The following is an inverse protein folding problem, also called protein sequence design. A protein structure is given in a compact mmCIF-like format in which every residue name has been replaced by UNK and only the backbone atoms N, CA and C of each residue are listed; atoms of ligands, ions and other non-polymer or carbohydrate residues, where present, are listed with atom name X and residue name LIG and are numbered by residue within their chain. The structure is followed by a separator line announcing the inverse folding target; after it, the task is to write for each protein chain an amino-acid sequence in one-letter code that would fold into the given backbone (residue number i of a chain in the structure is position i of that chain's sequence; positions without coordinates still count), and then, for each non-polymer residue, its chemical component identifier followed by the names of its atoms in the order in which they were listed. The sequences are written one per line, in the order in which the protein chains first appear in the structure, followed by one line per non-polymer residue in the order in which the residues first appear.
data_IF_392455492796
#
_entry.id   IF_392455492796
#
_cell.length_a   1.000
_cell.length_b   1.000
_cell.length_c   1.000
_cell.angle_alpha   90.00
_cell.angle_beta   90.00
_cell.angle_gamma   90.00
#
_symmetry.space_group_name_H-M   'P 1'
#
loop_
_entity.id
_entity.type
_entity.pdbx_description
1 polymer ?
#
# COMPACT_ATOMS: atom_id res chain seq x y z
N UNK A 1 -5.46 -12.88 26.86
CA UNK A 1 -4.58 -11.46 25.98
C UNK A 1 -3.68 -12.67 25.51
N UNK A 2 -3.64 -12.02 23.96
CA UNK A 2 -2.98 -12.78 22.75
C UNK A 2 -1.50 -12.96 23.18
N UNK A 3 -1.11 -14.07 22.98
CA UNK A 3 0.35 -14.25 23.02
C UNK A 3 1.27 -14.19 21.91
N UNK A 4 1.92 -12.83 21.44
CA UNK A 4 2.19 -12.20 20.76
C UNK A 4 3.67 -13.25 20.06
N UNK A 5 4.21 -13.31 20.93
CA UNK A 5 5.41 -15.15 20.71
C UNK A 5 5.09 -15.84 19.88
N UNK A 6 3.93 -16.30 20.74
CA UNK A 6 3.41 -17.74 20.26
C UNK A 6 2.79 -17.43 19.15
N UNK A 7 1.99 -16.59 18.60
CA UNK A 7 1.64 -16.09 17.35
C UNK A 7 2.69 -15.94 16.43
N UNK A 8 3.68 -15.16 16.64
CA UNK A 8 4.74 -15.40 15.83
C UNK A 8 6.37 -16.13 15.40
N UNK A 9 5.87 -17.01 16.06
CA UNK A 9 6.28 -18.16 16.19
C UNK A 9 5.58 -19.25 15.45
N UNK A 10 4.03 -19.44 14.99
CA UNK A 10 3.05 -19.71 14.48
C UNK A 10 3.44 -19.32 12.67
N UNK A 11 3.30 -17.87 12.67
CA UNK A 11 3.35 -17.07 11.32
C UNK A 11 5.06 -17.02 10.72
N UNK A 12 5.65 -17.34 11.39
CA UNK A 12 7.17 -16.92 10.92
C UNK A 12 7.59 -16.05 10.44
N UNK A 13 9.31 -15.46 10.90
CA UNK A 13 9.43 -14.13 10.50
C UNK A 13 9.06 -13.53 9.08
N UNK A 14 9.15 -14.72 8.46
CA UNK A 14 8.55 -13.94 6.71
C UNK A 14 7.26 -12.74 6.68
N UNK A 15 6.27 -13.71 6.95
CA UNK A 15 4.94 -13.43 7.41
C UNK A 15 5.49 -11.84 8.27
N UNK A 16 5.53 -11.87 9.46
CA UNK A 16 5.92 -10.90 10.56
C UNK A 16 6.26 -9.67 9.76
N UNK A 17 7.73 -9.74 8.97
CA UNK A 17 8.19 -9.15 8.46
C UNK A 17 6.93 -8.17 7.32
N UNK A 18 6.32 -8.75 6.33
CA UNK A 18 5.50 -8.57 5.42
C UNK A 18 4.67 -7.67 6.43
N UNK A 19 3.85 -8.22 7.69
CA UNK A 19 2.54 -7.27 8.18
C UNK A 19 2.54 -5.98 8.38
N UNK A 20 3.46 -5.42 8.75
CA UNK A 20 3.26 -3.76 8.78
C UNK A 20 2.73 -3.29 7.28
N UNK A 21 3.63 -3.60 5.94
CA UNK A 21 3.18 -3.25 4.87
C UNK A 21 1.84 -3.73 4.52
N UNK A 22 1.87 -4.83 5.02
CA UNK A 22 0.01 -5.57 4.12
C UNK A 22 -0.94 -5.01 5.10
N UNK A 23 -0.67 -4.61 6.34
CA UNK A 23 -1.60 -4.30 7.11
C UNK A 23 -1.89 -2.85 6.06
N UNK A 24 -1.30 -1.72 6.57
CA UNK A 24 -1.30 -0.53 5.94
C UNK A 24 -2.22 -0.18 4.56
N UNK A 25 -1.48 -1.22 3.77
CA UNK A 25 -1.93 -1.56 2.44
C UNK A 25 -3.66 -1.99 1.97
N UNK A 26 -4.05 -3.24 2.81
CA UNK A 26 -5.06 -3.60 2.92
C UNK A 26 -6.31 -2.80 3.94
N UNK A 27 -5.80 -1.77 4.24
CA UNK A 27 -6.50 -1.14 5.16
C UNK A 27 -6.42 -0.81 6.64
N UNK A 28 -5.93 0.74 6.87
CA UNK A 28 -6.01 0.74 8.55
C UNK A 28 -6.22 2.40 8.67
N UNK A 29 -5.71 2.91 9.90
CA UNK A 29 -6.97 4.06 9.93
C UNK A 29 -6.60 5.14 9.69
N UNK A 30 -5.42 4.88 8.79
CA UNK A 30 -4.88 6.20 8.02
C UNK A 30 -4.91 5.95 6.68
N UNK A 31 -5.04 4.43 6.21
CA UNK A 31 -5.28 4.35 4.91
C UNK A 31 -6.72 3.48 4.38
N UNK A 32 -6.84 4.06 3.39
CA UNK A 32 -8.55 3.38 2.95
C UNK A 32 -8.28 1.84 2.83
N UNK A 33 -9.42 0.74 3.34
CA UNK A 33 -9.63 -0.29 2.64
C UNK A 33 -9.57 -0.51 0.93
N UNK A 34 -9.18 -1.45 0.15
CA UNK A 34 -10.11 -1.42 -1.26
C UNK A 34 -11.57 -2.43 -0.83
N UNK A 35 -12.27 -2.15 -2.01
CA UNK A 35 -13.63 -1.88 -2.04
C UNK A 35 -13.82 -3.81 -2.00
N UNK A 36 -14.52 -4.46 -1.20
CA UNK A 36 -14.92 -5.91 -1.42
C UNK A 36 -13.89 -6.53 -0.64
N UNK A 37 -12.38 -6.23 -0.60
CA UNK A 37 -11.80 -7.06 -0.45
C UNK A 37 -11.40 -7.19 1.33
N UNK A 38 -11.06 -8.44 1.62
CA UNK A 38 -10.91 -8.66 3.33
C UNK A 38 -9.60 -8.87 3.49
N UNK A 39 -9.05 -8.27 4.60
CA UNK A 39 -7.61 -8.69 5.12
C UNK A 39 -7.28 -10.27 5.21
N UNK A 40 -8.28 -11.40 5.81
CA UNK A 40 -7.95 -12.67 5.89
C UNK A 40 -7.62 -12.75 4.31
N UNK A 41 -8.36 -12.83 3.41
CA UNK A 41 -8.00 -13.19 1.80
C UNK A 41 -6.63 -12.35 1.53
N UNK A 42 -6.79 -10.76 1.64
CA UNK A 42 -5.08 -10.61 1.55
C UNK A 42 -3.91 -11.20 2.09
N UNK A 43 -3.60 -11.43 3.55
CA UNK A 43 -3.58 -12.46 4.22
C UNK A 43 -2.67 -13.65 3.87
N UNK A 44 -3.67 -14.54 3.51
CA UNK A 44 -3.98 -15.96 2.39
C UNK A 44 -2.99 -16.27 1.33
N UNK A 45 -3.29 -14.89 0.74
CA UNK A 45 -2.57 -14.80 -0.74
C UNK A 45 -1.21 -14.34 -0.66
N UNK A 46 -0.53 -13.54 0.51
CA UNK A 46 0.43 -13.20 0.53
C UNK A 46 1.53 -14.22 1.41
N UNK A 47 0.82 -15.47 1.98
CA UNK A 47 1.21 -16.41 2.92
C UNK A 47 1.55 -17.78 1.73
N UNK A 48 0.91 -17.29 0.40
CA UNK A 48 0.89 -18.28 -0.65
C UNK A 48 1.96 -18.15 -1.63
N UNK A 49 2.47 -17.17 -1.68
CA UNK A 49 3.51 -16.65 -2.85
C UNK A 49 4.46 -15.91 -2.22
N UNK A 50 5.57 -16.13 -2.43
CA UNK A 50 6.66 -15.52 -1.78
C UNK A 50 7.07 -14.27 -2.59
N UNK A 51 6.76 -13.80 -4.06
CA UNK A 51 6.78 -12.92 -4.89
C UNK A 51 5.77 -11.43 -4.03
N UNK A 52 4.82 -12.01 -3.13
CA UNK A 52 3.86 -11.00 -2.54
C UNK A 52 4.15 -10.89 -1.16
N UNK A 53 5.20 -11.87 -0.50
CA UNK A 53 5.47 -11.68 0.72
C UNK A 53 6.40 -10.76 0.81
N UNK A 54 7.90 -10.41 0.02
CA UNK A 54 8.47 -9.83 -0.35
C UNK A 54 8.34 -8.96 -0.80
N UNK A 55 7.18 -8.35 -1.59
CA UNK A 55 6.71 -7.41 -1.76
C UNK A 55 6.15 -6.11 -0.49
N UNK A 56 5.08 -7.02 0.15
CA UNK A 56 4.78 -6.35 1.31
C UNK A 56 5.90 -6.18 2.69
N UNK A 57 7.28 -7.23 2.23
CA UNK A 57 8.58 -6.63 3.17
C UNK A 57 8.99 -5.51 2.51
N UNK A 58 9.46 -5.62 1.52
CA UNK A 58 9.57 -3.88 1.14
C UNK A 58 9.26 -2.77 1.41
N UNK A 59 7.55 -3.18 1.38
CA UNK A 59 6.56 -1.88 1.18
C UNK A 59 7.01 -1.08 2.69
N UNK A 60 7.59 0.10 3.04
CA UNK A 60 8.32 0.88 4.18
C UNK A 60 9.34 0.43 4.50
N UNK A 61 9.93 -0.24 3.70
CA UNK A 61 11.31 -0.17 3.81
C UNK A 61 12.46 1.42 3.22
N UNK A 62 11.81 1.74 2.50
CA UNK A 62 12.20 3.11 1.69
C UNK A 62 11.05 4.59 1.76
N UNK A 63 11.41 4.90 1.67
CA UNK A 63 9.93 6.05 1.27
C UNK A 63 9.65 6.15 0.30
N UNK A 64 10.51 5.70 -0.86
CA UNK A 64 10.18 5.33 -2.57
C UNK A 64 9.46 4.31 -2.59
N UNK A 65 9.05 4.06 -3.43
CA UNK A 65 8.16 2.84 -3.58
C UNK A 65 8.62 2.07 -5.18
N UNK A 66 10.20 1.33 -4.77
CA UNK A 66 10.73 0.60 -6.36
C UNK A 66 9.14 0.13 -7.62
N UNK A 67 9.52 0.51 -8.88
CA UNK A 67 8.67 -0.11 -9.78
C UNK A 67 8.23 -1.48 -9.57
N UNK A 68 9.53 -1.93 -9.55
CA UNK A 68 8.93 -3.90 -9.56
C UNK A 68 8.51 -4.47 -8.33
N UNK A 69 8.59 -3.44 -6.96
CA UNK A 69 7.26 -3.66 -5.97
C UNK A 69 6.05 -3.50 -6.01
N UNK A 70 5.84 -2.02 -6.45
CA UNK A 70 4.44 -1.67 -6.89
C UNK A 70 4.13 -2.96 -8.20
N UNK A 71 4.90 -3.51 -9.44
CA UNK A 71 4.62 -4.31 -10.46
C UNK A 71 3.59 -5.40 -9.33
N UNK A 72 4.96 -5.83 -8.65
CA UNK A 72 4.39 -7.06 -7.43
C UNK A 72 2.94 -6.89 -6.82
N UNK A 73 2.71 -5.63 -6.06
CA UNK A 73 1.35 -5.13 -5.41
C UNK A 73 0.40 -5.37 -6.65
N UNK A 74 0.34 -4.52 -7.92
CA UNK A 74 -0.09 -4.77 -9.28
C UNK A 74 -0.59 -6.07 -9.52
N UNK A 75 0.11 -7.22 -9.40
CA UNK A 75 -0.20 -8.65 -9.74
C UNK A 75 -1.16 -8.97 -8.77
N UNK A 76 -0.33 -8.91 -6.98
CA UNK A 76 -1.21 -8.88 -6.10
C UNK A 76 -2.95 -8.68 -6.27
N UNK A 77 -3.28 -7.17 -6.64
CA UNK A 77 -4.16 -6.73 -6.25
C UNK A 77 -4.92 -7.36 -7.52
N UNK A 78 -4.58 -7.70 -8.51
CA UNK A 78 -5.33 -8.59 -9.97
C UNK A 78 -5.51 -9.90 -9.39
N UNK A 79 -4.82 -10.36 -8.72
CA UNK A 79 -5.39 -11.95 -8.24
C UNK A 79 -6.25 -11.58 -6.77
N UNK A 80 -6.17 -10.79 -5.83
CA UNK A 80 -6.91 -10.01 -5.17
C UNK A 80 -8.13 -9.98 -5.95
N UNK A 81 -8.41 -9.66 -6.82
CA UNK A 81 -10.36 -9.19 -7.50
C UNK A 81 -10.28 -10.42 -8.19
N UNK A 82 -9.46 -11.13 -9.14
CA UNK A 82 -9.76 -12.25 -9.74
C UNK A 82 -8.92 -13.44 -9.65
N UNK A 83 -9.62 -14.20 -8.47
CA UNK A 83 -8.56 -15.69 -8.38
C UNK A 83 -8.33 -16.41 -9.26
N UNK A 84 -7.18 -16.52 -9.65
CA UNK A 84 -5.83 -17.20 -10.76
C UNK A 84 -5.94 -16.73 -11.99
N UNK A 85 -6.16 -15.51 -11.90
CA UNK A 85 -5.98 -14.18 -12.91
C UNK A 85 -4.09 -14.65 -13.35
N UNK A 86 -4.48 -14.49 -14.52
CA UNK A 86 -2.46 -14.11 -15.18
C UNK A 86 -2.84 -12.94 -15.30
N UNK A 87 -3.73 -11.75 -15.79
CA UNK A 87 -3.47 -10.57 -15.80
C UNK A 87 -2.91 -10.09 -14.74
N UNK A 88 -1.55 -9.13 -15.12
CA UNK A 88 -1.01 -8.15 -13.86
C UNK A 88 -1.49 -7.25 -13.51
N UNK A 89 -1.78 -6.71 -14.81
CA UNK A 89 -1.81 -4.64 -14.69
C UNK A 89 -3.71 -4.56 -14.02
N UNK A 90 -3.30 -3.79 -13.67
CA UNK A 90 -4.74 -3.48 -12.57
C UNK A 90 -5.64 -2.77 -13.99
N UNK A 91 -5.31 -1.92 -15.20
CA UNK A 91 -6.47 -1.51 -15.83
C UNK A 91 -6.84 -2.54 -16.49
N UNK A 92 -5.68 -3.37 -17.42
CA UNK A 92 -6.08 -4.71 -18.41
C UNK A 92 -7.31 -5.87 -17.52
N UNK A 93 -6.86 -5.58 -15.90
CA UNK A 93 -7.73 -6.56 -15.35
C UNK A 93 -9.13 -5.86 -14.99
N UNK A 94 -9.16 -4.39 -14.71
CA UNK A 94 -10.48 -3.63 -14.66
C UNK A 94 -11.17 -3.83 -16.39
N UNK A 95 -10.66 -3.43 -17.18
CA UNK A 95 -10.86 -3.52 -18.42
C UNK A 95 -11.75 -5.46 -18.61
N UNK A 96 -11.02 -6.21 -18.74
CA UNK A 96 -11.33 -7.56 -18.56
C UNK A 96 -12.83 -8.08 -17.88
N UNK A 97 -12.71 -7.04 -16.71
CA UNK A 97 -13.82 -7.50 -15.79
C UNK A 97 -14.78 -6.69 -16.29
N UNK A 98 -14.91 -6.09 -16.90
CA UNK A 98 -16.39 -4.69 -17.28
C UNK A 98 -16.45 -5.42 -18.39
N UNK A 99 -15.80 -6.18 -19.36
CA UNK A 99 -16.64 -6.50 -20.73
C UNK A 99 -16.75 -8.07 -20.28
N UNK A 100 -16.17 -8.88 -19.81
CA UNK A 100 -16.87 -10.08 -19.33
C UNK A 100 -18.54 -10.02 -18.69
N UNK A 101 -18.55 -8.81 -17.82
CA UNK A 101 -19.83 -8.34 -17.45
C UNK A 101 -21.17 -7.67 -18.28
N UNK A 102 -20.54 -7.64 -19.00
CA UNK A 102 -21.17 -6.84 -20.35
C UNK A 102 -21.75 -5.65 -19.70
N UNK A 103 -20.36 -4.59 -19.11
CA UNK A 103 -20.54 -3.43 -17.97
C UNK A 103 -21.83 -3.48 -16.86
N UNK A 104 -22.17 -4.83 -16.50
CA UNK A 104 -23.42 -4.65 -15.21
C UNK A 104 -22.23 -5.28 -14.03
N UNK A 105 -21.15 -4.46 -13.93
CA UNK A 105 -21.08 -4.57 -12.60
C UNK A 105 -20.61 -3.81 -11.82
N UNK A 106 -20.82 -3.69 -10.69
CA UNK A 106 -20.83 -2.71 -9.65
C UNK A 106 -19.49 -2.01 -9.67
N UNK A 107 -19.47 -0.22 -9.40
CA UNK A 107 -17.64 0.01 -9.80
C UNK A 107 -16.91 0.02 -8.35
N UNK A 108 -17.89 -0.71 -7.13
CA UNK A 108 -16.88 -1.49 -5.76
C UNK A 108 -16.62 -2.85 -6.10
N UNK A 109 -16.79 -3.24 -7.07
CA UNK A 109 -16.45 -5.08 -7.60
C UNK A 109 -15.17 -5.18 -8.76
N UNK A 110 -15.39 -3.91 -9.10
CA UNK A 110 -13.99 -3.59 -10.22
C UNK A 110 -12.42 -3.43 -8.96
N UNK A 111 -11.36 -3.88 -9.64
CA UNK A 111 -9.72 -3.41 -8.95
C UNK A 111 -9.95 -1.65 -9.42
N UNK A 112 -9.04 -0.81 -8.54
CA UNK A 112 -8.87 0.69 -8.84
C UNK A 112 -8.22 0.45 -10.06
N UNK A 113 -8.37 1.76 -10.56
CA UNK A 113 -7.33 2.17 -12.10
C UNK A 113 -5.70 1.95 -10.95
N UNK A 114 -4.82 2.11 -12.48
CA UNK A 114 -3.54 1.47 -11.89
C UNK A 114 -3.05 3.43 -11.07
N UNK A 115 -3.75 4.35 -11.60
CA UNK A 115 -2.99 5.44 -10.61
C UNK A 115 -3.59 5.95 -9.60
N UNK A 116 -5.14 4.91 -9.18
CA UNK A 116 -5.26 5.10 -7.72
C UNK A 116 -5.07 4.09 -7.15
N UNK A 117 -3.99 2.97 -7.61
CA UNK A 117 -3.91 1.83 -6.77
C UNK A 117 -2.20 2.40 -6.49
N UNK A 118 -1.88 3.05 -7.19
CA UNK A 118 -0.36 4.09 -7.44
C UNK A 118 -0.64 4.61 -5.98
N UNK A 119 -1.28 5.96 -5.90
CA UNK A 119 -1.27 6.66 -5.11
C UNK A 119 -1.91 5.68 -3.81
N UNK A 120 -2.76 4.83 -3.74
CA UNK A 120 -3.25 4.02 -2.92
C UNK A 120 -1.74 3.50 -2.34
N UNK A 121 -0.67 2.41 -2.69
CA UNK A 121 0.25 2.23 -2.35
C UNK A 121 1.75 2.88 -1.85
N UNK A 122 1.47 4.14 -2.15
CA UNK A 122 2.12 5.46 -1.92
C UNK A 122 2.00 6.12 -0.57
N UNK A 123 0.58 5.80 -0.10
CA UNK A 123 0.38 6.10 1.06
C UNK A 123 0.47 5.11 2.18
N UNK A 124 0.14 3.85 1.83
CA UNK A 124 0.64 2.72 2.60
C UNK A 124 2.00 2.62 2.64
N UNK A 125 2.89 2.56 2.02
CA UNK A 125 4.28 2.69 2.20
C UNK A 125 4.58 3.72 2.97
N UNK A 126 4.13 5.25 2.91
CA UNK A 126 4.46 6.45 3.97
C UNK A 126 4.18 5.23 5.43
N UNK A 127 2.79 4.95 5.53
CA UNK A 127 2.28 4.60 6.41
C UNK A 127 3.30 3.46 7.62
N UNK A 128 3.76 2.28 6.66
CA UNK A 128 4.46 1.19 6.86
C UNK A 128 5.75 1.51 7.29
N UNK A 129 6.42 2.67 6.90
CA UNK A 129 7.57 3.09 6.69
C UNK A 129 7.57 4.06 8.23
N UNK A 130 6.92 4.46 8.50
CA UNK A 130 6.72 5.12 9.89
C UNK A 130 6.58 4.24 10.92
N UNK A 131 5.56 3.19 10.45
CA UNK A 131 6.02 2.06 11.67
C UNK A 131 7.35 1.09 11.55
N UNK A 132 8.18 0.97 10.97
CA UNK A 132 9.10 0.34 10.87
C UNK A 132 9.76 1.19 11.55
N UNK A 133 9.99 2.16 11.65
CA UNK A 133 11.13 3.13 12.39
C UNK A 133 10.53 3.68 13.89
N UNK A 134 9.64 3.11 14.37
CA UNK A 134 9.13 3.15 15.09
C UNK A 134 10.39 3.06 16.45
N UNK A 135 10.91 2.47 16.31
CA UNK A 135 12.33 1.53 17.56
C UNK A 135 13.15 2.79 17.04
N UNK A 136 13.39 4.04 16.56
CA UNK A 136 14.93 4.96 15.92
C UNK A 136 13.98 6.05 16.70
N UNK A 137 15.33 6.32 17.85
CA UNK A 137 15.59 7.93 17.88
C UNK A 137 15.38 8.76 17.05
N UNK A 138 14.38 9.70 17.06
CA UNK A 138 14.34 10.71 16.11
C UNK A 138 13.98 10.71 14.74
N UNK A 139 13.46 9.58 14.48
CA UNK A 139 13.74 8.94 12.95
C UNK A 139 13.07 10.37 11.78
N UNK A 140 14.19 9.90 10.87
CA UNK A 140 14.01 11.22 9.58
C UNK A 140 13.02 10.73 9.23
N UNK A 141 11.85 11.19 9.67
CA UNK A 141 10.42 11.34 8.79
C UNK A 141 10.23 12.06 7.12
N UNK A 142 10.30 11.82 6.07
CA UNK A 142 9.75 12.41 4.65
C UNK A 142 9.06 13.67 5.15
N UNK A 143 9.29 14.54 5.13
CA UNK A 143 7.72 15.34 4.72
C UNK A 143 7.45 15.70 3.38
N UNK A 144 7.23 14.37 3.16
CA UNK A 144 6.37 14.47 1.47
C UNK A 144 4.31 14.58 2.01
N UNK A 145 4.24 15.69 1.05
CA UNK A 145 2.92 16.12 0.88
C UNK A 145 3.01 16.40 -0.69
N UNK A 146 3.17 15.09 -1.29
CA UNK A 146 3.21 15.65 -2.98
C UNK A 146 1.38 16.26 -3.18
N UNK A 147 1.22 17.39 -4.09
CA UNK A 147 0.47 17.26 -4.97
C UNK A 147 0.20 16.70 -5.74
N UNK A 148 -0.96 16.77 -6.66
CA UNK A 148 -1.44 15.80 -7.78
C UNK A 148 -0.85 16.58 -8.69
N UNK A 149 0.55 17.27 -9.24
CA UNK A 149 0.84 17.35 -9.97
C UNK A 149 2.40 16.70 -9.80
N UNK A 150 2.69 16.31 -9.12
CA UNK A 150 3.91 15.91 -8.40
C UNK A 150 5.17 16.30 -7.22
N UNK A 151 4.94 17.55 -7.23
CA UNK A 151 5.73 18.81 -6.59
C UNK A 151 6.17 18.50 -4.84
N UNK A 152 7.05 18.58 -4.76
CA UNK A 152 7.69 18.06 -2.96
C UNK A 152 6.93 19.36 -2.60
N UNK A 153 5.81 19.41 -1.38
CA UNK A 153 5.23 20.28 0.00
C UNK A 153 5.92 19.77 1.18
N UNK A 154 6.22 21.45 1.87
CA UNK A 154 6.75 20.95 3.14
C UNK A 154 5.63 21.26 4.01
N UNK A 155 5.06 20.57 5.50
CA UNK A 155 4.12 21.10 5.80
C UNK A 155 4.95 21.78 7.37
N UNK A 156 4.75 22.38 7.19
CA UNK A 156 5.29 23.56 8.83
C UNK A 156 3.98 23.94 9.79
N UNK A 157 4.35 23.69 11.10
CA UNK A 157 3.80 23.58 11.74
C UNK A 157 4.19 24.99 12.67
N UNK A 158 3.40 26.28 12.06
CA UNK A 158 3.59 27.40 12.90
C UNK A 158 3.25 27.29 14.02
N UNK A 159 3.12 27.91 15.32
CA UNK A 159 3.08 28.22 17.07
C UNK A 159 2.00 29.18 16.99
N UNK A 160 1.96 30.16 15.99
CA UNK A 160 0.52 31.02 16.15
C UNK A 160 -0.40 30.68 15.30
N UNK A 161 -0.33 29.64 14.86
CA UNK A 161 -1.13 29.76 13.12
C UNK A 161 -1.64 28.23 12.36
N UNK A 162 -1.20 27.16 13.51
CA UNK A 162 -1.25 25.91 13.14
C UNK A 162 -0.56 25.41 11.63
N UNK A 163 -1.19 24.00 11.10
CA UNK A 163 -0.24 23.62 10.19
C UNK A 163 -0.54 24.14 8.72
N UNK A 164 0.72 24.73 7.94
CA UNK A 164 0.58 25.63 6.57
C UNK A 164 1.24 24.84 5.43
N UNK A 165 1.08 24.73 4.32
CA UNK A 165 1.45 23.66 3.85
C UNK A 165 2.34 24.52 2.30
N UNK A 166 3.48 24.67 2.11
CA UNK A 166 4.38 25.11 1.29
C UNK A 166 5.37 24.59 -0.10
N UNK A 167 5.04 25.02 -1.32
CA UNK A 167 5.76 24.62 -2.07
C UNK A 167 7.31 24.66 -1.98
N UNK A 168 8.13 23.64 -2.10
CA UNK A 168 9.47 23.60 -1.82
C UNK A 168 9.98 24.10 -3.78
N UNK A 169 10.36 25.24 -3.46
CA UNK A 169 10.55 25.63 -4.67
C UNK A 169 12.74 25.09 -4.83
N UNK A 170 12.62 24.44 -5.88
CA UNK A 170 14.14 23.62 -6.32
C UNK A 170 14.87 24.98 -6.34
N UNK A 171 15.87 25.18 -6.12
CA UNK A 171 16.80 26.41 -6.21
C UNK A 171 17.83 25.37 -7.38
N UNK A 172 18.21 26.04 -8.73
CA UNK A 172 18.77 25.53 -9.78
C UNK A 172 20.24 26.12 -9.31
#
# INVERSE_FOLDING_TARGET
MIDVGKLAAVLGSGVCSALPGLHAWSGCDTVSALASQGKIKALKLVQANDLYLQAFTDLGSSWNVPTDVFNSIQAFTCQLYARNTKIVGANSLRYHMFCAKKGQIESGQLPPCEDSLMQHTLRANYQAAIWRRSLENLPDVQHHQQDMAGNSMMAVRSKSDGWRVYQLQMSS
#
